data_IF_300587488128
#
_entry.id   IF_300587488128
#
_cell.length_a   1.000
_cell.length_b   1.000
_cell.length_c   1.000
_cell.angle_alpha   90.00
_cell.angle_beta   90.00
_cell.angle_gamma   90.00
#
_symmetry.space_group_name_H-M   'P 1'
#
loop_
_entity.id
_entity.type
_entity.pdbx_description
1 polymer ?
#
# COMPACT_ATOMS: atom_id res chain seq x y z
N UNK A 1 13.64 1.62 7.13
CA UNK A 1 13.08 2.67 8.14
C UNK A 1 12.17 4.00 7.70
N UNK A 2 11.76 4.84 8.13
CA UNK A 2 11.10 6.11 7.89
C UNK A 2 12.35 6.97 6.85
N UNK A 3 11.84 7.64 5.60
CA UNK A 3 13.16 8.49 5.56
C UNK A 3 14.24 7.68 5.15
N UNK A 4 14.33 6.57 4.18
CA UNK A 4 15.16 6.06 3.52
C UNK A 4 14.37 5.71 2.34
N UNK A 5 15.62 5.72 0.72
CA UNK A 5 14.64 5.25 -0.52
C UNK A 5 16.02 4.75 -0.76
N UNK A 6 16.11 4.52 -2.51
CA UNK A 6 16.80 4.39 -3.47
C UNK A 6 16.38 4.85 -4.69
N UNK A 7 17.42 5.53 -5.89
CA UNK A 7 16.97 5.42 -7.33
C UNK A 7 18.13 4.67 -7.61
N UNK A 8 16.69 4.43 -8.53
CA UNK A 8 17.84 3.36 -9.81
C UNK A 8 17.61 3.96 -11.21
N UNK A 9 18.85 3.55 -11.56
CA UNK A 9 18.84 5.06 -13.50
C UNK A 9 19.73 3.37 -13.98
N UNK A 10 18.40 3.61 -14.67
CA UNK A 10 18.57 2.00 -15.84
C UNK A 10 20.01 2.41 -17.12
N UNK A 11 20.37 1.59 -17.57
CA UNK A 11 21.70 2.00 -18.72
C UNK A 11 21.34 2.34 -19.73
N UNK A 12 19.50 2.90 -20.35
CA UNK A 12 19.43 3.85 -21.31
C UNK A 12 19.38 5.21 -20.89
N UNK A 13 19.98 5.30 -19.59
CA UNK A 13 19.87 6.86 -19.43
C UNK A 13 21.18 7.17 -19.19
N UNK A 14 21.74 8.20 -20.37
CA UNK A 14 22.65 9.10 -20.35
C UNK A 14 22.52 10.45 -18.98
N UNK A 15 23.86 9.35 -18.33
CA UNK A 15 24.57 10.04 -17.18
C UNK A 15 25.03 11.57 -17.33
N UNK A 16 25.63 11.79 -18.29
CA UNK A 16 26.12 12.83 -18.35
C UNK A 16 25.19 13.73 -18.60
N UNK A 17 23.83 13.74 -19.29
CA UNK A 17 22.89 14.83 -18.99
C UNK A 17 22.08 15.32 -17.79
N UNK A 18 22.80 14.07 -17.15
CA UNK A 18 22.15 14.56 -15.26
C UNK A 18 23.20 15.08 -14.63
N UNK A 19 22.22 16.28 -14.03
CA UNK A 19 22.91 17.08 -13.20
C UNK A 19 22.76 16.91 -11.61
N UNK A 20 23.65 17.13 -10.60
CA UNK A 20 22.67 16.95 -9.26
C UNK A 20 22.13 17.82 -8.76
N UNK A 21 20.99 17.34 -8.57
CA UNK A 21 20.02 17.76 -7.72
C UNK A 21 20.65 19.16 -6.86
N UNK A 22 21.04 18.48 -5.54
CA UNK A 22 22.07 19.09 -4.57
C UNK A 22 23.43 18.75 -4.85
N UNK A 23 24.05 20.15 -4.07
CA UNK A 23 26.10 19.88 -4.04
C UNK A 23 26.33 20.28 -2.89
N UNK A 24 26.95 19.31 -2.41
CA UNK A 24 27.98 19.63 -1.06
C UNK A 24 28.98 18.65 -0.83
N UNK A 25 29.74 18.29 0.75
CA UNK A 25 30.32 17.73 0.96
C UNK A 25 29.73 15.97 0.59
N UNK A 26 29.91 15.39 0.14
CA UNK A 26 30.34 13.65 0.03
C UNK A 26 30.66 13.04 1.00
N UNK A 27 31.58 13.66 1.46
CA UNK A 27 32.97 12.49 2.40
C UNK A 27 33.50 11.62 1.42
N UNK A 28 33.58 11.97 0.03
CA UNK A 28 34.34 10.68 -1.08
C UNK A 28 35.74 11.58 -1.91
N UNK A 29 35.27 12.74 -1.82
CA UNK A 29 36.81 13.54 -2.77
C UNK A 29 36.64 14.79 -1.49
N UNK A 30 36.91 14.61 -0.42
CA UNK A 30 36.76 15.91 0.54
C UNK A 30 38.00 16.99 0.15
N UNK A 31 38.60 16.95 -0.81
CA UNK A 31 40.17 17.76 -1.12
C UNK A 31 39.44 18.04 -2.00
N UNK A 32 38.35 18.12 -3.33
CA UNK A 32 37.71 18.95 -4.33
C UNK A 32 36.38 19.80 -3.61
N UNK A 33 36.57 21.16 -4.17
CA UNK A 33 35.27 21.57 -4.07
C UNK A 33 34.00 21.28 -5.24
N UNK A 34 34.38 20.52 -6.00
CA UNK A 34 33.07 20.20 -6.70
C UNK A 34 32.32 19.00 -6.72
N UNK A 35 31.33 18.97 -7.08
CA UNK A 35 30.61 17.79 -6.55
C UNK A 35 31.19 16.58 -7.85
N UNK A 36 31.46 15.17 -6.93
CA UNK A 36 32.04 14.34 -7.46
C UNK A 36 31.21 13.81 -8.97
N UNK A 37 31.78 13.26 -9.79
CA UNK A 37 30.62 12.82 -11.52
C UNK A 37 30.30 11.28 -11.97
N UNK A 38 31.14 11.00 -10.55
CA UNK A 38 30.87 9.24 -10.03
C UNK A 38 29.85 9.22 -9.13
N UNK A 39 28.72 7.58 -9.82
CA UNK A 39 27.76 7.36 -8.73
C UNK A 39 28.63 6.03 -7.63
N UNK A 40 27.44 6.16 -6.38
CA UNK A 40 26.68 7.10 -6.36
C UNK A 40 26.33 8.28 -5.69
N UNK A 41 27.58 8.52 -5.27
CA UNK A 41 28.04 10.43 -4.91
C UNK A 41 27.79 11.58 -5.52
N UNK A 42 27.93 11.31 -7.17
CA UNK A 42 27.08 12.66 -7.60
C UNK A 42 25.70 13.04 -7.30
N UNK A 43 25.34 11.85 -6.88
CA UNK A 43 23.55 12.29 -6.31
C UNK A 43 23.26 12.40 -4.72
N UNK A 44 24.44 11.84 -3.62
CA UNK A 44 24.06 11.64 -2.47
C UNK A 44 25.03 12.41 -1.78
N UNK A 45 24.91 14.22 -2.09
CA UNK A 45 25.37 15.33 -0.83
C UNK A 45 24.99 15.26 0.28
N UNK A 46 26.25 15.31 1.06
CA UNK A 46 25.68 15.83 2.71
C UNK A 46 25.91 14.43 3.45
N UNK A 47 26.04 14.28 5.01
CA UNK A 47 25.80 13.16 5.83
C UNK A 47 24.36 12.26 5.48
N UNK A 48 24.95 10.89 5.54
CA UNK A 48 23.91 10.03 5.07
C UNK A 48 23.12 9.59 5.92
N UNK A 49 21.88 8.96 5.82
CA UNK A 49 21.04 8.51 6.75
C UNK A 49 22.03 7.26 7.22
N UNK A 50 22.56 6.86 7.94
CA UNK A 50 23.31 5.72 8.57
C UNK A 50 22.56 4.66 9.00
N UNK A 51 21.81 5.26 9.59
CA UNK A 51 21.33 4.39 10.77
C UNK A 51 19.75 4.19 9.82
N UNK A 52 19.27 4.96 9.02
CA UNK A 52 18.08 3.95 7.78
C UNK A 52 18.58 3.46 7.34
N UNK A 53 19.58 3.87 6.67
CA UNK A 53 20.46 2.60 5.88
C UNK A 53 20.96 1.34 6.15
N UNK A 54 21.49 1.26 7.17
CA UNK A 54 21.77 -0.20 8.68
C UNK A 54 19.94 -0.96 8.28
N UNK A 55 18.91 -0.20 8.72
CA UNK A 55 17.65 -0.77 9.08
C UNK A 55 17.24 -1.43 7.59
N UNK A 56 17.34 -0.65 6.59
CA UNK A 56 17.22 -1.11 5.07
C UNK A 56 17.62 -2.25 4.45
N UNK A 57 18.74 -2.05 5.22
CA UNK A 57 20.04 -3.37 4.41
C UNK A 57 19.28 -4.84 5.38
N UNK A 58 19.46 -4.54 6.68
CA UNK A 58 18.74 -5.55 7.12
C UNK A 58 17.33 -6.12 6.58
N UNK A 59 16.20 -5.31 6.51
CA UNK A 59 15.09 -5.65 5.77
C UNK A 59 15.50 -6.42 3.90
N UNK A 60 16.58 -5.66 3.37
CA UNK A 60 16.50 -6.54 2.05
C UNK A 60 17.23 -8.46 2.09
N UNK A 61 18.02 -7.90 3.50
CA UNK A 61 18.55 -9.02 3.27
C UNK A 61 17.39 -9.94 4.08
N UNK A 62 16.30 -9.29 4.93
CA UNK A 62 15.22 -10.53 4.93
C UNK A 62 14.14 -10.82 3.96
N UNK A 63 14.06 -9.71 3.26
CA UNK A 63 13.42 -10.32 2.23
C UNK A 63 14.07 -11.33 1.15
N UNK A 64 15.50 -11.20 0.58
CA UNK A 64 15.99 -12.05 -0.16
C UNK A 64 16.25 -13.48 0.04
N UNK A 65 16.71 -13.48 2.19
CA UNK A 65 16.40 -14.69 2.43
C UNK A 65 14.96 -15.57 2.78
N UNK A 66 14.02 -14.50 2.55
CA UNK A 66 12.87 -15.62 2.63
C UNK A 66 12.34 -15.70 0.75
N UNK A 67 13.06 -14.99 0.09
CA UNK A 67 12.46 -14.55 -1.25
C UNK A 67 11.78 -14.52 -1.83
N UNK A 68 11.79 -13.79 -2.91
CA UNK A 68 10.82 -12.60 -3.45
C UNK A 68 9.46 -13.73 -3.99
N UNK A 69 9.81 -14.51 -4.76
CA UNK A 69 8.77 -15.01 -4.95
C UNK A 69 7.61 -16.23 -4.31
N UNK A 70 8.57 -16.33 -2.58
CA UNK A 70 7.94 -17.17 -1.77
C UNK A 70 7.07 -16.18 -1.71
N UNK A 71 7.54 -14.89 -0.92
CA UNK A 71 6.38 -14.00 -0.29
C UNK A 71 5.29 -13.58 -1.18
N UNK A 72 5.47 -13.59 -2.64
CA UNK A 72 4.16 -13.22 -3.72
C UNK A 72 3.73 -14.57 -4.09
N UNK A 73 4.14 -15.60 -3.95
CA UNK A 73 2.80 -16.62 -4.08
C UNK A 73 1.97 -16.27 -2.52
N UNK A 74 2.82 -16.36 -1.70
CA UNK A 74 1.88 -15.96 -0.74
C UNK A 74 0.83 -15.51 -0.42
N UNK A 75 1.51 -13.99 -0.55
CA UNK A 75 0.61 -12.39 -1.01
C UNK A 75 -0.63 -13.07 -1.91
N UNK A 76 -0.45 -13.82 -3.16
CA UNK A 76 -1.41 -14.05 -3.96
C UNK A 76 -2.14 -15.07 -3.82
N UNK A 77 -2.10 -16.07 -2.86
CA UNK A 77 -2.90 -17.04 -2.53
C UNK A 77 -3.64 -16.18 -1.09
N UNK A 78 -3.26 -15.22 -0.28
CA UNK A 78 -4.15 -14.07 0.77
C UNK A 78 -4.74 -13.29 -0.21
N UNK A 79 -4.53 -12.46 -0.93
CA UNK A 79 -5.42 -11.93 -2.01
C UNK A 79 -6.55 -12.37 -2.70
N UNK A 80 -6.03 -13.21 -3.08
CA UNK A 80 -6.88 -14.64 -3.88
C UNK A 80 -8.42 -14.67 -3.08
N UNK A 81 -8.03 -15.49 -1.31
CA UNK A 81 -8.74 -15.36 -0.45
C UNK A 81 -9.54 -13.65 0.17
N UNK A 82 -9.07 -13.18 -0.01
CA UNK A 82 -9.47 -12.06 0.45
C UNK A 82 -10.59 -11.31 -0.93
N UNK A 83 -10.01 -11.47 -2.20
CA UNK A 83 -11.12 -10.74 -3.11
C UNK A 83 -12.43 -11.76 -3.07
N UNK A 84 -12.51 -13.13 -3.58
CA UNK A 84 -13.30 -14.23 -3.25
C UNK A 84 -13.91 -14.09 -1.83
N UNK A 85 -13.37 -13.62 -0.88
CA UNK A 85 -14.44 -13.40 0.48
C UNK A 85 -15.11 -11.93 0.51
N UNK A 86 -14.89 -10.85 0.11
CA UNK A 86 -15.36 -10.13 -0.47
C UNK A 86 -16.59 -9.96 -1.04
N UNK A 87 -16.06 -10.64 -2.55
CA UNK A 87 -16.91 -10.63 -3.60
C UNK A 87 -18.35 -11.34 -2.88
N UNK A 88 -18.04 -12.46 -2.00
CA UNK A 88 -19.15 -13.00 -1.68
C UNK A 88 -20.08 -12.40 -0.57
N UNK A 89 -20.38 -11.19 -0.03
CA UNK A 89 -20.87 -10.67 0.96
C UNK A 89 -21.53 -9.62 -0.13
N UNK A 90 -22.91 -9.68 0.18
CA UNK A 90 -24.12 -9.09 -0.19
C UNK A 90 -23.76 -7.66 -0.57
N UNK A 91 -24.21 -6.58 -0.80
CA UNK A 91 -23.45 -5.34 -1.01
C UNK A 91 -22.08 -4.95 -0.96
N UNK A 92 -20.86 -5.52 -0.79
CA UNK A 92 -19.97 -5.36 -1.05
C UNK A 92 -19.07 -5.12 -2.13
N UNK A 93 -18.50 -4.23 -2.95
CA UNK A 93 -18.02 -3.93 -4.34
C UNK A 93 -16.48 -4.38 -4.33
N UNK A 94 -15.98 -4.99 -4.78
CA UNK A 94 -14.27 -5.01 -4.69
C UNK A 94 -14.30 -4.14 -6.21
N UNK A 95 -13.17 -3.62 -5.89
CA UNK A 95 -12.56 -2.66 -7.13
C UNK A 95 -11.04 -3.05 -7.70
N UNK A 96 -10.41 -2.87 -8.73
CA UNK A 96 -9.38 -3.73 -9.00
C UNK A 96 -9.58 -4.67 -10.29
N UNK A 97 -8.44 -5.23 -11.02
CA UNK A 97 -8.38 -6.45 -11.77
C UNK A 97 -9.29 -7.56 -11.48
N UNK A 98 -9.36 -7.79 -9.95
CA UNK A 98 -10.33 -9.01 -9.44
C UNK A 98 -9.15 -10.45 -9.92
N UNK A 99 -7.94 -10.47 -10.11
CA UNK A 99 -7.09 -11.49 -10.51
C UNK A 99 -5.86 -11.24 -9.55
N UNK A 100 -5.80 -12.10 -8.72
CA UNK A 100 -4.84 -11.77 -7.61
C UNK A 100 -3.53 -11.83 -9.01
N UNK A 101 -2.81 -12.33 -9.37
CA UNK A 101 -1.85 -12.84 -10.44
C UNK A 101 -1.51 -10.96 -11.19
N UNK A 102 -2.00 -10.61 -11.25
CA UNK A 102 -2.05 -9.20 -11.85
C UNK A 102 -2.27 -7.92 -11.38
N UNK A 103 -2.24 -8.09 -9.48
CA UNK A 103 -2.12 -6.79 -8.87
C UNK A 103 -1.24 -7.24 -7.79
N UNK A 104 -0.64 -6.33 -6.84
CA UNK A 104 -0.37 -6.25 -5.16
C UNK A 104 -1.52 -6.84 -4.34
N UNK A 105 -0.73 -7.44 -3.32
CA UNK A 105 -1.73 -7.62 -2.11
C UNK A 105 -2.48 -6.78 -1.70
N UNK A 106 -2.98 -5.45 -2.23
CA UNK A 106 -3.92 -4.00 -2.15
C UNK A 106 -5.19 -5.15 -2.07
N UNK A 107 -6.26 -4.64 -2.08
CA UNK A 107 -7.48 -4.47 -2.10
C UNK A 107 -8.55 -3.76 -1.72
N UNK A 108 -9.02 -2.75 -2.76
CA UNK A 108 -10.01 -2.19 -2.54
C UNK A 108 -11.42 -2.18 -2.79
N UNK A 109 -12.36 -2.10 -1.67
CA UNK A 109 -13.78 -1.98 -1.41
C UNK A 109 -14.70 -1.10 -0.99
N UNK A 110 -15.44 -1.25 -1.18
CA UNK A 110 -16.73 -0.09 -0.29
C UNK A 110 -17.90 -1.54 0.12
N UNK A 111 -18.78 -0.70 0.75
CA UNK A 111 -19.84 -1.04 1.48
C UNK A 111 -20.96 -0.69 1.05
N UNK A 112 -22.34 -0.99 0.31
CA UNK A 112 -23.06 -0.61 -0.61
C UNK A 112 -23.89 0.77 1.09
N UNK A 113 -24.41 1.83 0.99
CA UNK A 113 -24.65 2.42 1.81
C UNK A 113 -24.17 2.42 3.27
N UNK A 114 -22.83 2.72 3.05
CA UNK A 114 -21.72 3.15 4.40
C UNK A 114 -20.51 4.47 3.61
N UNK A 115 -20.70 5.45 4.22
CA UNK A 115 -19.33 5.88 4.18
C UNK A 115 -17.71 4.69 4.76
N UNK A 116 -16.90 4.69 3.57
CA UNK A 116 -15.71 4.28 3.47
C UNK A 116 -15.02 4.48 5.41
N UNK A 117 -15.23 6.22 5.37
CA UNK A 117 -14.62 6.57 6.92
C UNK A 117 -15.31 5.76 7.81
N UNK A 118 -16.29 6.04 7.78
CA UNK A 118 -17.49 4.83 8.84
C UNK A 118 -16.69 3.48 9.18
N UNK A 119 -16.73 2.70 7.73
CA UNK A 119 -16.51 1.59 7.53
C UNK A 119 -15.15 1.47 8.64
N UNK A 120 -14.08 2.08 7.84
CA UNK A 120 -12.91 1.86 8.58
C UNK A 120 -12.60 2.48 10.28
N UNK A 121 -13.66 3.22 10.65
CA UNK A 121 -13.37 3.48 11.83
C UNK A 121 -13.98 2.38 12.83
N UNK A 122 -15.52 1.71 11.91
CA UNK A 122 -15.83 0.72 12.96
C UNK A 122 -15.00 -0.98 12.52
N UNK A 123 -14.29 -0.63 11.97
CA UNK A 123 -12.72 -2.12 11.60
C UNK A 123 -12.18 -1.44 12.54
N UNK A 124 -11.38 -0.45 12.72
CA UNK A 124 -10.73 -0.69 14.13
C UNK A 124 -11.86 -0.57 15.47
N UNK A 125 -12.41 0.16 15.60
CA UNK A 125 -13.22 0.10 17.18
C UNK A 125 -13.51 -1.00 17.50
N UNK A 126 -14.28 -1.68 16.90
CA UNK A 126 -15.28 -2.77 17.22
C UNK A 126 -14.49 -4.01 16.98
N UNK A 127 -13.76 -4.07 15.74
CA UNK A 127 -12.83 -5.44 15.26
C UNK A 127 -11.19 -5.33 15.54
N UNK A 128 -10.24 -4.21 16.22
CA UNK A 128 -9.01 -3.77 15.75
C UNK A 128 -8.38 -4.73 15.09
N UNK A 129 -8.98 -3.94 13.55
CA UNK A 129 -8.73 -4.10 12.22
C UNK A 129 -8.34 -2.80 11.29
N UNK A 130 -7.28 -2.68 11.27
CA UNK A 130 -6.28 -1.71 11.15
C UNK A 130 -6.66 -1.42 9.24
N UNK A 131 -7.21 -0.53 8.36
CA UNK A 131 -7.20 0.02 6.95
C UNK A 131 -6.76 1.10 6.67
N UNK A 132 -7.12 1.60 5.54
CA UNK A 132 -7.19 2.71 4.78
C UNK A 132 -8.55 3.10 4.65
N UNK A 133 -8.50 3.86 4.43
CA UNK A 133 -9.96 4.79 4.05
C UNK A 133 -8.97 6.22 3.21
N UNK A 134 -10.39 6.42 1.78
CA UNK A 134 -10.22 7.87 1.30
C UNK A 134 -9.48 7.84 -0.59
N UNK A 135 -8.75 8.24 -0.97
CA UNK A 135 -8.30 8.05 -1.99
C UNK A 135 -6.89 7.83 -2.39
N UNK A 136 -6.43 7.46 -1.31
CA UNK A 136 -5.39 6.99 -1.17
C UNK A 136 -4.18 7.46 -2.43
N UNK A 137 -3.74 8.75 -1.91
CA UNK A 137 -2.71 9.51 -2.99
C UNK A 137 -2.96 9.31 -4.58
N UNK A 138 -4.43 8.70 -4.85
CA UNK A 138 -4.33 8.25 -6.38
C UNK A 138 -5.73 9.05 -6.94
N UNK A 139 -6.13 10.36 -6.98
CA UNK A 139 -7.30 10.46 -7.23
C UNK A 139 -7.77 10.16 -9.00
N UNK A 140 -7.02 10.21 -9.42
CA UNK A 140 -7.20 10.10 -11.43
C UNK A 140 -7.45 8.19 -11.35
N UNK A 141 -7.27 7.55 -10.48
CA UNK A 141 -7.25 5.99 -10.33
C UNK A 141 -8.81 5.89 -10.09
N UNK A 142 -9.20 6.59 -8.85
CA UNK A 142 -10.75 6.72 -7.79
C UNK A 142 -11.73 7.41 -8.92
N UNK A 143 -11.31 8.47 -9.67
CA UNK A 143 -12.39 8.78 -11.45
C UNK A 143 -12.49 7.67 -12.08
N UNK A 144 -11.39 7.02 -12.23
CA UNK A 144 -11.39 5.63 -13.36
C UNK A 144 -12.83 4.99 -12.97
N UNK A 145 -12.48 4.40 -11.24
CA UNK A 145 -12.96 3.44 -10.90
C UNK A 145 -14.63 4.02 -10.20
N UNK A 146 -15.03 5.33 -10.13
CA UNK A 146 -16.29 6.01 -10.43
C UNK A 146 -16.44 6.04 -8.80
N UNK A 147 -15.43 5.92 -7.47
CA UNK A 147 -15.34 6.18 -5.86
C UNK A 147 -14.84 7.85 -6.20
N UNK A 148 -14.11 8.68 -6.94
CA UNK A 148 -14.35 10.07 -6.46
C UNK A 148 -15.35 10.51 -6.22
N UNK A 149 -15.68 11.50 -5.20
CA UNK A 149 -14.56 12.24 -4.29
C UNK A 149 -14.03 11.15 -2.64
N UNK A 150 -15.14 10.60 -2.84
CA UNK A 150 -15.27 9.83 -1.31
C UNK A 150 -13.78 8.90 -0.91
N UNK A 151 -13.84 7.80 -2.38
CA UNK A 151 -13.09 7.16 -2.17
C UNK A 151 -13.14 5.71 -1.93
N UNK A 152 -12.13 4.64 -0.85
CA UNK A 152 -12.58 3.21 -0.82
C UNK A 152 -11.91 2.65 0.72
N UNK A 153 -12.04 1.62 1.12
CA UNK A 153 -11.61 1.09 1.99
C UNK A 153 -10.38 0.32 1.18
N UNK A 154 -9.72 0.37 1.86
CA UNK A 154 -8.71 -0.45 1.67
C UNK A 154 -7.71 -1.54 2.25
N UNK A 155 -7.61 -2.57 2.12
CA UNK A 155 -6.50 -3.77 3.23
C UNK A 155 -5.49 -3.89 2.24
N UNK A 156 -4.17 -3.97 3.14
CA UNK A 156 -3.11 -4.11 2.26
C UNK A 156 -2.42 -5.60 2.93
N UNK A 157 -2.43 -6.42 2.15
CA UNK A 157 -1.55 -7.37 3.35
C UNK A 157 -0.12 -7.30 2.82
N UNK A 158 0.80 -7.71 3.65
CA UNK A 158 2.27 -8.14 3.60
C UNK A 158 3.08 -9.42 3.99
N UNK A 159 3.55 -9.08 3.63
CA UNK A 159 4.66 -10.75 4.14
C UNK A 159 4.38 -11.58 5.05
N UNK A 160 4.10 -11.21 6.32
CA UNK A 160 3.42 -11.50 7.90
C UNK A 160 2.08 -11.42 8.01
N UNK A 161 1.44 -11.25 7.34
CA UNK A 161 -0.49 -11.55 7.12
C UNK A 161 -0.58 -12.64 7.37
N UNK A 162 -1.58 -13.34 7.66
CA UNK A 162 -1.96 -14.79 7.81
C UNK A 162 -3.47 -14.98 7.13
N UNK A 163 -3.57 -15.98 6.92
CA UNK A 163 -5.45 -16.34 6.26
C UNK A 163 -5.98 -15.94 7.47
N UNK A 164 -5.40 -16.66 8.72
CA UNK A 164 -6.50 -16.31 9.95
C UNK A 164 -6.99 -14.98 10.06
N UNK A 165 -5.89 -13.68 9.64
CA UNK A 165 -6.36 -12.36 9.79
C UNK A 165 -7.01 -12.09 8.61
N UNK A 166 -7.21 -12.76 7.63
CA UNK A 166 -8.04 -12.32 6.44
C UNK A 166 -9.17 -12.75 6.88
N UNK A 167 -9.62 -14.14 7.08
CA UNK A 167 -10.68 -14.34 7.54
C UNK A 167 -11.85 -13.83 8.62
N UNK A 168 -11.14 -13.45 10.08
CA UNK A 168 -10.98 -12.46 10.53
C UNK A 168 -12.04 -10.84 9.51
N UNK A 169 -10.62 -10.50 9.01
CA UNK A 169 -11.52 -9.22 8.18
C UNK A 169 -12.46 -9.26 7.58
N UNK A 170 -12.34 -10.65 6.78
CA UNK A 170 -13.90 -11.03 5.93
C UNK A 170 -15.09 -11.13 6.67
N UNK A 171 -15.05 -11.77 8.37
CA UNK A 171 -16.01 -12.08 8.96
C UNK A 171 -16.61 -10.49 9.85
N UNK A 172 -15.63 -9.52 9.84
CA UNK A 172 -15.81 -8.41 10.04
C UNK A 172 -17.00 -7.42 9.03
N UNK A 173 -16.22 -7.41 7.56
CA UNK A 173 -16.36 -6.99 6.78
C UNK A 173 -18.00 -7.18 6.36
N UNK A 174 -18.56 -8.66 6.81
CA UNK A 174 -19.90 -9.34 6.44
C UNK A 174 -20.42 -8.66 7.68
N UNK A 175 -20.55 -8.44 9.17
CA UNK A 175 -21.48 -8.21 9.99
C UNK A 175 -21.39 -6.73 9.87
N UNK A 176 -20.60 -5.85 9.22
CA UNK A 176 -20.89 -4.27 8.88
C UNK A 176 -22.05 -4.43 7.85
N UNK A 177 -21.72 -4.84 6.65
CA UNK A 177 -22.40 -5.14 5.10
C UNK A 177 -23.91 -5.55 6.08
N UNK A 178 -24.06 -6.60 7.05
CA UNK A 178 -25.52 -7.21 7.27
C UNK A 178 -26.06 -5.92 8.19
N UNK A 179 -25.54 -4.90 8.84
CA UNK A 179 -25.51 -3.67 9.82
C UNK A 179 -25.96 -2.67 8.75
N UNK A 180 -25.39 -2.56 7.35
CA UNK A 180 -25.87 -1.64 6.60
C UNK A 180 -27.82 -2.11 6.18
N UNK A 181 -28.40 -3.03 6.30
CA UNK A 181 -29.65 -3.47 5.35
C UNK A 181 -30.35 -3.29 6.44
N UNK A 182 -29.90 -3.36 7.63
CA UNK A 182 -31.27 -3.00 8.55
C UNK A 182 -31.32 -1.36 8.84
N UNK A 183 -30.34 -0.81 8.54
CA UNK A 183 -30.61 0.64 8.73
C UNK A 183 -31.47 1.63 7.59
N UNK A 184 -31.25 1.04 6.12
CA UNK A 184 -31.72 1.59 4.86
C UNK A 184 -33.48 0.96 5.42
N UNK A 185 -34.16 0.10 5.56
CA UNK A 185 -35.03 -0.33 5.99
C UNK A 185 -35.90 -0.06 7.43
N UNK A 186 -35.22 0.57 8.40
CA UNK A 186 -35.53 1.53 9.33
C UNK A 186 -35.96 2.98 9.37
N UNK A 187 -35.19 3.47 8.09
CA UNK A 187 -35.17 5.05 7.68
C UNK A 187 -36.58 4.86 7.04
N UNK A 188 -37.13 3.74 5.67
CA UNK A 188 -38.04 3.56 4.84
C UNK A 188 -39.49 3.42 5.90
N UNK A 189 -39.76 3.08 6.68
CA UNK A 189 -40.67 2.59 7.65
C UNK A 189 -41.09 4.08 8.53
N UNK A 190 -40.17 5.33 8.45
CA UNK A 190 -40.56 6.57 9.69
C UNK A 190 -41.11 7.41 8.64
N UNK A 191 -40.69 7.31 7.18
CA UNK A 191 -41.71 8.14 6.15
C UNK A 191 -43.21 8.50 5.80
#
# INVERSE_FOLDING_TARGET
PTGTGGLVIGERVDLARLEPLKRGGTGSRSEQEEQPDFLPDKYESGTVNAVGLAGLTAGVRWVLEQGVGVIRAREEALTCRLIDGLRAIPGVVVYGTLDPARQTATVSFNIAGMDPSEVGLRLDEEFGIMCRVGLHCAPAAHRTIGTFPTGTVRFSLGAFNTAGEVDRALEAVERLARGAGRRTQGAALRG
#
